data_IF_324580803241
#
_entry.id   IF_324580803241
#
_cell.length_a   1.000
_cell.length_b   1.000
_cell.length_c   1.000
_cell.angle_alpha   90.00
_cell.angle_beta   90.00
_cell.angle_gamma   90.00
#
_symmetry.space_group_name_H-M   'P 1'
#
loop_
_entity.id
_entity.type
_entity.pdbx_description
1 polymer ?
#
# COMPACT_ATOMS: atom_id res chain seq x y z
N UNK A 1 23.88 3.89 -6.41
CA UNK A 1 23.99 2.35 -6.63
C UNK A 1 23.12 1.83 -6.00
N UNK A 2 21.55 1.80 -6.33
CA UNK A 2 20.57 1.39 -5.34
C UNK A 2 20.77 -0.20 -5.02
N UNK A 3 21.03 -0.45 -3.93
CA UNK A 3 21.40 -1.71 -3.54
C UNK A 3 20.31 -2.82 -3.71
N UNK A 4 20.53 -3.86 -4.01
CA UNK A 4 19.26 -5.06 -4.46
C UNK A 4 18.35 -5.00 -2.86
N UNK A 5 18.60 -5.03 -2.04
CA UNK A 5 18.17 -4.88 -0.66
C UNK A 5 16.71 -3.57 -1.38
N UNK A 6 16.77 -2.53 -1.84
CA UNK A 6 16.01 -1.22 -2.22
C UNK A 6 14.90 -1.86 -3.13
N UNK A 7 15.27 -2.48 -4.02
CA UNK A 7 14.81 -3.50 -4.91
C UNK A 7 13.80 -4.57 -4.62
N UNK A 8 14.72 -5.45 -3.49
CA UNK A 8 13.24 -6.50 -2.04
C UNK A 8 12.61 -5.54 -1.49
N UNK A 9 12.94 -4.29 -0.77
CA UNK A 9 11.99 -3.31 -0.50
C UNK A 9 10.83 -2.76 -0.69
N UNK A 10 10.87 -2.79 -2.12
CA UNK A 10 9.64 -3.01 -3.13
C UNK A 10 8.81 -4.22 -2.51
N UNK A 11 8.50 -4.45 -1.59
CA UNK A 11 7.62 -5.33 -0.92
C UNK A 11 6.60 -5.78 -1.73
N UNK A 12 6.55 -7.33 -2.11
CA UNK A 12 5.78 -8.00 -2.33
C UNK A 12 4.26 -7.32 -2.68
N UNK A 13 3.76 -6.75 -3.01
CA UNK A 13 2.47 -5.89 -3.77
C UNK A 13 1.94 -6.55 -3.72
N UNK A 14 2.13 -8.32 -4.11
CA UNK A 14 1.13 -8.95 -4.76
C UNK A 14 -0.17 -9.26 -3.57
N UNK A 15 -0.21 -9.71 -3.01
CA UNK A 15 -1.05 -9.62 -2.01
C UNK A 15 -2.31 -8.23 -1.68
N UNK A 16 -1.77 -7.54 -1.74
CA UNK A 16 -2.25 -6.09 -1.34
C UNK A 16 -3.61 -5.72 -2.92
N UNK A 17 -2.58 -5.99 -3.83
CA UNK A 17 -3.15 -5.37 -5.38
C UNK A 17 -4.04 -6.81 -5.56
N UNK A 18 -4.21 -8.22 -5.14
CA UNK A 18 -5.04 -9.57 -4.57
C UNK A 18 -6.29 -9.22 -4.13
N UNK A 19 -6.30 -8.40 -2.71
CA UNK A 19 -6.73 -7.55 -2.40
C UNK A 19 -8.45 -6.71 -2.79
N UNK A 20 -7.13 -5.93 -3.56
CA UNK A 20 -8.02 -4.51 -4.21
C UNK A 20 -8.96 -5.04 -5.03
N UNK A 21 -8.66 -5.86 -5.95
CA UNK A 21 -9.00 -6.72 -7.24
C UNK A 21 -10.69 -7.32 -6.43
N UNK A 22 -10.07 -8.10 -5.45
CA UNK A 22 -11.31 -8.62 -5.16
C UNK A 22 -12.48 -7.83 -4.32
N UNK A 23 -12.28 -6.61 -4.22
CA UNK A 23 -12.53 -5.85 -3.29
C UNK A 23 -13.17 -4.72 -4.14
N UNK A 24 -12.69 -4.47 -5.77
CA UNK A 24 -13.44 -3.94 -6.36
C UNK A 24 -14.53 -5.27 -7.16
N UNK A 25 -14.39 -6.35 -7.31
CA UNK A 25 -15.31 -7.03 -7.45
C UNK A 25 -16.66 -7.34 -6.53
N UNK A 26 -16.27 -7.13 -5.44
CA UNK A 26 -17.69 -6.90 -4.33
C UNK A 26 -18.84 -5.40 -4.53
N UNK A 27 -17.74 -4.14 -5.05
CA UNK A 27 -18.10 -2.99 -5.10
C UNK A 27 -19.24 -3.17 -6.09
N UNK A 28 -19.13 -4.00 -7.30
CA UNK A 28 -20.60 -4.22 -8.28
C UNK A 28 -21.33 -4.62 -7.92
N UNK A 29 -21.58 -5.69 -6.56
CA UNK A 29 -22.81 -6.54 -6.30
C UNK A 29 -23.65 -5.86 -5.85
N UNK A 30 -25.05 -6.90 -6.65
CA UNK A 30 -26.47 -5.88 -6.92
C UNK A 30 -27.11 -5.92 -4.98
N UNK A 31 -26.35 -6.79 -4.09
CA UNK A 31 -26.80 -6.49 -2.53
C UNK A 31 -25.87 -5.32 -2.47
N UNK A 32 -26.90 -4.47 -1.10
CA UNK A 32 -25.82 -3.78 -0.44
C UNK A 32 -25.44 -3.39 0.24
N UNK A 33 -25.47 -4.43 1.32
CA UNK A 33 -24.20 -4.85 2.62
C UNK A 33 -23.60 -5.77 1.83
N UNK A 34 -23.16 -5.82 0.93
CA UNK A 34 -21.90 -6.69 -0.14
C UNK A 34 -21.05 -5.83 -0.35
N UNK A 35 -21.67 -4.81 -0.59
CA UNK A 35 -21.11 -3.28 -1.21
C UNK A 35 -20.39 -2.40 0.16
N UNK A 36 -21.51 -2.00 1.03
CA UNK A 36 -20.47 -1.75 2.07
C UNK A 36 -19.66 -2.33 2.82
N UNK A 37 -19.70 -3.66 2.74
CA UNK A 37 -18.33 -4.64 3.43
C UNK A 37 -17.47 -4.28 2.53
N UNK A 38 -17.42 -4.29 1.38
CA UNK A 38 -16.35 -4.13 0.07
C UNK A 38 -15.81 -2.59 0.42
N UNK A 39 -16.39 -1.47 1.00
CA UNK A 39 -16.22 0.05 1.25
C UNK A 39 -15.28 -0.08 2.42
N UNK A 40 -15.82 -1.25 3.48
CA UNK A 40 -15.01 -0.93 4.78
C UNK A 40 -13.67 -1.74 4.46
N UNK A 41 -13.32 -2.96 3.98
CA UNK A 41 -12.23 -3.48 3.73
C UNK A 41 -11.30 -2.91 2.44
N UNK A 42 -11.82 -2.01 1.71
CA UNK A 42 -10.71 -0.81 1.13
C UNK A 42 -10.42 0.26 2.44
N UNK A 43 -10.83 0.23 3.51
CA UNK A 43 -10.32 1.54 4.03
C UNK A 43 -9.34 0.76 4.58
N UNK A 44 -9.45 -0.64 5.18
CA UNK A 44 -8.24 -1.37 5.80
C UNK A 44 -6.88 -1.32 5.07
N UNK A 45 -7.63 -1.80 3.67
CA UNK A 45 -6.64 -1.96 2.55
C UNK A 45 -5.21 -0.92 2.46
N UNK A 46 -6.06 0.16 2.39
CA UNK A 46 -5.67 2.22 2.22
C UNK A 46 -4.40 2.08 3.78
N UNK A 47 -5.35 2.08 4.82
CA UNK A 47 -4.55 1.88 5.80
C UNK A 47 -3.41 0.93 6.01
N UNK A 48 -3.37 -0.01 5.59
CA UNK A 48 -2.44 -1.05 5.45
C UNK A 48 -1.26 -1.07 4.52
N UNK A 49 -1.78 0.00 3.54
CA UNK A 49 -0.62 -0.02 2.53
C UNK A 49 0.04 1.71 3.23
N UNK A 50 -0.55 2.25 3.63
CA UNK A 50 0.19 3.48 4.41
C UNK A 50 1.45 3.25 5.56
N UNK A 51 1.02 2.18 5.99
CA UNK A 51 1.97 1.66 7.25
C UNK A 51 3.05 1.29 6.17
N UNK A 52 2.72 0.29 5.50
CA UNK A 52 4.21 -0.19 4.26
C UNK A 52 5.00 1.09 3.46
N UNK A 53 4.12 2.29 3.69
CA UNK A 53 4.93 3.15 2.32
C UNK A 53 5.84 3.38 2.83
N UNK A 54 7.04 3.81 2.15
CA UNK A 54 8.23 3.94 2.59
C UNK A 54 8.48 5.49 3.02
N UNK A 55 8.44 5.62 4.42
CA UNK A 55 8.83 6.76 4.63
C UNK A 55 10.19 7.96 4.64
N UNK A 56 9.96 8.50 3.74
CA UNK A 56 10.94 9.85 3.06
C UNK A 56 11.79 9.75 5.02
N UNK A 57 12.73 9.45 4.97
CA UNK A 57 13.28 10.03 6.13
C UNK A 57 13.78 11.41 5.50
N UNK A 58 13.14 12.49 6.58
CA UNK A 58 13.79 13.53 7.11
C UNK A 58 14.72 13.91 7.62
N UNK A 59 16.15 13.55 6.66
CA UNK A 59 16.99 13.81 7.49
C UNK A 59 18.62 13.16 7.47
N UNK A 60 19.19 13.07 6.03
CA UNK A 60 20.59 12.82 5.86
C UNK A 60 21.35 14.06 4.78
N UNK A 61 21.73 14.01 5.05
CA UNK A 61 23.16 15.09 5.51
C UNK A 61 23.25 16.25 5.18
N UNK A 62 23.34 17.49 5.52
CA UNK A 62 24.42 18.65 5.24
C UNK A 62 25.47 17.97 4.70
N UNK A 63 25.83 18.22 3.82
CA UNK A 63 27.78 18.03 3.53
C UNK A 63 28.05 19.40 3.73
N UNK A 64 28.44 19.51 4.39
CA UNK A 64 30.05 20.77 4.72
C UNK A 64 31.09 20.56 3.95
N UNK A 65 31.30 20.46 3.37
CA UNK A 65 32.91 20.62 2.75
C UNK A 65 33.52 21.97 3.39
N UNK A 66 34.24 21.66 4.22
CA UNK A 66 35.79 22.69 4.54
C UNK A 66 36.65 22.77 3.19
#
# INVERSE_FOLDING_TARGET
METIDFLTFKEDWTYIKRMVISVAAQLEDNQSYVREMAIEDLVEIIQEMDKREPKKEKGETKISID
#
